data_IF_331861578521
#
_entry.id   IF_331861578521
#
_cell.length_a   1.000
_cell.length_b   1.000
_cell.length_c   1.000
_cell.angle_alpha   90.00
_cell.angle_beta   90.00
_cell.angle_gamma   90.00
#
_symmetry.space_group_name_H-M   'P 1'
#
loop_
_entity.id
_entity.type
_entity.pdbx_description
1 polymer ?
#
# COMPACT_ATOMS: atom_id res chain seq x y z
N UNK A 1 13.03 1.76 17.76
CA UNK A 1 12.27 0.09 17.00
C UNK A 1 12.08 0.13 15.49
N UNK A 2 12.55 -0.89 14.81
CA UNK A 2 12.10 -0.91 13.55
C UNK A 2 10.90 -0.66 13.30
N UNK A 3 10.63 -0.13 11.64
CA UNK A 3 9.02 -0.32 10.99
C UNK A 3 9.11 -1.06 10.32
N UNK A 4 7.62 -1.74 10.40
CA UNK A 4 7.76 -2.72 9.07
C UNK A 4 6.16 -3.13 9.08
N UNK A 5 6.12 -2.06 7.74
CA UNK A 5 4.61 -2.20 7.09
C UNK A 5 4.66 -2.57 5.93
N UNK A 6 3.54 -3.17 5.42
CA UNK A 6 2.63 -3.53 4.05
C UNK A 6 1.86 -2.30 3.67
N UNK A 7 2.43 -1.86 2.29
CA UNK A 7 1.50 -0.93 1.39
C UNK A 7 0.73 -1.89 0.34
N UNK A 8 -0.65 -2.07 -0.04
CA UNK A 8 -1.19 -2.38 -0.52
C UNK A 8 -2.30 -1.94 -1.55
N UNK A 9 -2.05 -2.03 -2.79
CA UNK A 9 -2.67 -1.25 -4.11
C UNK A 9 -3.75 -2.72 -4.08
N UNK A 10 -5.04 -2.06 -4.00
CA UNK A 10 -6.03 -3.19 -3.72
C UNK A 10 -6.73 -3.25 -5.45
N UNK A 11 -6.74 -3.72 -6.85
CA UNK A 11 -7.23 -3.86 -8.12
C UNK A 11 -8.29 -5.02 -7.77
N UNK A 12 -8.98 -5.24 -9.04
CA UNK A 12 -10.01 -5.93 -9.23
C UNK A 12 -9.56 -7.12 -9.05
N UNK A 13 -8.34 -7.32 -10.08
CA UNK A 13 -7.60 -8.50 -10.26
C UNK A 13 -6.39 -8.97 -9.84
N UNK A 14 -5.49 -7.86 -9.36
CA UNK A 14 -4.38 -8.23 -9.23
C UNK A 14 -3.93 -6.70 -7.44
N UNK A 15 -3.30 -7.59 -6.66
CA UNK A 15 -3.20 -6.27 -5.47
C UNK A 15 -1.52 -6.58 -5.82
N UNK A 16 -1.10 -5.04 -5.63
CA UNK A 16 0.16 -4.59 -5.35
C UNK A 16 0.47 -4.81 -4.26
N UNK A 17 1.89 -5.36 -3.90
CA UNK A 17 2.43 -5.23 -2.35
C UNK A 17 3.63 -4.57 -2.27
N UNK A 18 4.00 -3.61 -1.29
CA UNK A 18 4.85 -2.85 -0.82
C UNK A 18 5.52 -3.12 0.29
N UNK A 19 6.46 -3.34 0.63
CA UNK A 19 7.26 -3.28 2.16
C UNK A 19 8.44 -2.25 2.33
N UNK A 20 8.77 -1.63 3.46
CA UNK A 20 9.87 -0.29 3.91
C UNK A 20 10.84 -0.69 4.54
N UNK A 21 12.00 -0.38 4.74
CA UNK A 21 13.36 -0.52 5.32
C UNK A 21 12.68 0.03 6.71
N UNK A 22 13.82 -0.56 7.48
CA UNK A 22 13.56 -0.60 8.91
C UNK A 22 13.57 1.03 9.76
N UNK A 23 14.31 1.95 8.86
CA UNK A 23 14.44 2.87 9.43
C UNK A 23 12.78 3.69 8.98
N UNK A 24 11.75 3.31 8.11
CA UNK A 24 10.76 4.23 7.83
C UNK A 24 10.96 4.93 6.59
N UNK A 25 12.24 4.60 6.27
CA UNK A 25 12.20 6.15 4.97
C UNK A 25 12.10 5.76 3.65
N UNK A 26 12.10 4.51 3.18
CA UNK A 26 12.23 4.22 1.54
C UNK A 26 11.09 2.89 1.79
N UNK A 27 10.31 3.24 0.64
CA UNK A 27 9.02 2.32 1.06
C UNK A 27 9.75 1.76 -0.84
N UNK A 28 9.41 -0.14 -1.01
CA UNK A 28 9.95 -0.77 -2.61
C UNK A 28 8.51 -1.64 -2.57
N UNK A 29 8.78 -1.72 -4.03
CA UNK A 29 7.40 -3.06 -4.13
C UNK A 29 8.28 -4.00 -3.75
N UNK A 30 7.35 -5.17 -3.71
CA UNK A 30 7.98 -6.30 -3.14
C UNK A 30 7.47 -7.54 -3.91
N UNK A 31 5.92 -7.56 -4.10
CA UNK A 31 5.30 -9.01 -5.13
C UNK A 31 4.29 -8.15 -5.95
N UNK A 32 3.32 -8.89 -6.61
CA UNK A 32 2.10 -8.36 -7.12
C UNK A 32 1.00 -9.97 -6.74
N UNK A 33 0.17 -10.13 -6.36
CA UNK A 33 -0.62 -10.83 -6.20
C UNK A 33 -1.77 -11.24 -7.19
N UNK A 34 -1.81 -12.18 -7.56
CA UNK A 34 -2.79 -12.14 -8.85
C UNK A 34 -4.06 -13.04 -8.12
N UNK A 35 -5.32 -12.12 -7.86
CA UNK A 35 -6.11 -12.72 -7.18
C UNK A 35 -7.11 -14.06 -7.65
N UNK A 36 -7.62 -14.67 -6.56
CA UNK A 36 -7.82 -15.92 -6.73
C UNK A 36 -8.84 -16.25 -5.98
N UNK A 37 -8.67 -15.98 -4.93
CA UNK A 37 -9.78 -16.17 -3.35
C UNK A 37 -9.19 -15.31 -2.35
N UNK A 38 -10.46 -15.29 -1.55
CA UNK A 38 -10.04 -14.60 -0.10
C UNK A 38 -9.10 -15.16 0.59
N UNK A 39 -9.12 -16.39 0.49
CA UNK A 39 -8.18 -17.39 1.28
C UNK A 39 -6.76 -17.68 0.83
N UNK A 40 -6.80 -18.21 -0.26
CA UNK A 40 -5.66 -17.74 -1.34
C UNK A 40 -4.84 -16.63 -1.01
N UNK A 41 -5.67 -15.79 -1.24
CA UNK A 41 -4.78 -14.11 -0.89
C UNK A 41 -4.48 -13.75 0.18
N UNK A 42 -4.89 -14.33 1.03
CA UNK A 42 -4.71 -13.74 2.45
C UNK A 42 -3.64 -15.17 2.95
N UNK A 43 -3.34 -16.31 2.34
CA UNK A 43 -2.41 -17.06 3.19
C UNK A 43 -0.86 -15.92 2.41
N UNK A 44 -1.18 -15.70 1.14
CA UNK A 44 -0.26 -15.23 0.64
C UNK A 44 0.13 -14.11 1.32
N UNK A 45 -0.12 -12.66 2.07
CA UNK A 45 -0.66 -12.10 2.73
C UNK A 45 0.17 -12.68 3.97
N UNK A 46 -0.51 -13.82 4.96
CA UNK A 46 0.12 -14.21 5.89
C UNK A 46 1.50 -14.67 5.85
N UNK A 47 1.94 -15.08 4.73
CA UNK A 47 3.60 -15.26 4.78
C UNK A 47 4.35 -14.48 4.44
N UNK A 48 4.04 -13.13 3.90
CA UNK A 48 4.73 -11.76 3.61
C UNK A 48 4.51 -11.37 5.22
N UNK A 49 3.72 -11.08 6.28
CA UNK A 49 3.61 -10.77 7.48
C UNK A 49 4.40 -11.21 8.58
N UNK A 50 4.65 -12.46 8.24
CA UNK A 50 5.21 -13.36 9.10
C UNK A 50 6.89 -13.55 8.54
N UNK A 51 7.34 -13.36 7.59
CA UNK A 51 8.78 -13.19 6.96
C UNK A 51 9.00 -11.67 7.37
N UNK A 52 8.60 -10.65 7.06
CA UNK A 52 8.89 -9.38 7.41
C UNK A 52 8.44 -8.82 8.88
N UNK A 53 7.92 -9.50 9.24
CA UNK A 53 7.40 -8.97 11.06
C UNK A 53 6.52 -7.89 11.23
N UNK A 54 5.66 -7.87 10.33
CA UNK A 54 4.63 -6.57 9.97
C UNK A 54 3.88 -6.32 10.63
N UNK A 55 3.89 -5.08 11.29
CA UNK A 55 2.86 -4.43 12.55
C UNK A 55 2.19 -3.43 11.80
N UNK A 56 1.85 -3.17 10.85
CA UNK A 56 0.90 -2.39 10.52
C UNK A 56 0.43 -2.38 8.84
N UNK A 57 -0.92 -2.46 8.64
CA UNK A 57 -1.03 -2.68 7.31
C UNK A 57 -1.78 -1.07 6.60
N UNK A 58 -0.99 -0.53 5.37
CA UNK A 58 -1.29 0.17 4.68
C UNK A 58 -2.05 0.39 3.56
N UNK A 59 -3.40 0.56 2.99
CA UNK A 59 -4.21 0.37 2.19
C UNK A 59 -4.60 2.30 1.43
N UNK A 60 -4.21 2.04 0.38
CA UNK A 60 -4.65 3.51 -0.68
C UNK A 60 -6.03 3.19 -1.17
N UNK A 61 -6.76 4.18 -0.76
CA UNK A 61 -7.63 4.39 -1.32
C UNK A 61 -8.43 5.57 -2.43
N UNK A 62 -8.95 4.95 -3.67
CA UNK A 62 -9.02 5.55 -4.43
C UNK A 62 -10.65 6.96 -4.62
N UNK A 63 -10.12 7.69 -3.56
CA UNK A 63 -11.16 8.94 -3.29
C UNK A 63 -11.80 9.77 -4.46
N UNK A 64 -12.96 10.08 -4.77
CA UNK A 64 -13.64 10.55 -6.17
C UNK A 64 -12.76 11.66 -5.84
N UNK A 65 -13.02 12.48 -7.15
CA UNK A 65 -12.37 14.41 -7.49
C UNK A 65 -12.97 15.19 -5.83
N UNK A 66 -14.15 14.85 -5.64
CA UNK A 66 -14.60 15.78 -4.91
C UNK A 66 -14.21 15.40 -3.15
N UNK A 67 -13.50 14.39 -3.33
CA UNK A 67 -12.99 14.26 -1.51
C UNK A 67 -14.50 12.74 -1.38
N UNK A 68 -15.23 12.17 -2.46
CA UNK A 68 -15.77 11.08 -1.17
C UNK A 68 -15.53 9.88 -1.78
N UNK A 69 -16.31 9.21 -0.50
CA UNK A 69 -15.98 7.77 -0.74
C UNK A 69 -17.13 6.81 -2.03
N UNK A 70 -16.07 6.44 -3.33
CA UNK A 70 -17.26 5.42 -4.07
C UNK A 70 -17.15 4.22 -4.04
N UNK A 71 -18.20 3.77 -4.38
CA UNK A 71 -18.26 2.24 -4.81
C UNK A 71 -16.59 1.69 -4.72
N UNK A 72 -15.95 1.49 -5.72
CA UNK A 72 -14.63 0.75 -5.70
C UNK A 72 -13.85 1.00 -4.12
N UNK A 73 -14.17 2.30 -3.41
CA UNK A 73 -13.41 3.07 -2.22
C UNK A 73 -13.85 1.71 -1.06
N UNK A 74 -15.46 1.65 -0.99
CA UNK A 74 -15.96 0.66 -0.27
C UNK A 74 -15.83 -0.50 -0.27
N UNK A 75 -15.25 -0.98 -1.57
CA UNK A 75 -15.15 -2.36 -1.78
C UNK A 75 -14.00 -2.74 -1.18
N UNK A 76 -13.05 -1.73 -1.50
CA UNK A 76 -11.73 -1.95 -0.49
C UNK A 76 -11.33 -2.25 0.70
N UNK A 77 -12.14 -0.86 1.16
CA UNK A 77 -12.44 -0.86 2.61
C UNK A 77 -12.99 -2.26 2.86
N UNK A 78 -13.94 -3.03 2.79
CA UNK A 78 -14.29 -4.36 3.56
C UNK A 78 -13.47 -5.09 3.21
N UNK A 79 -12.47 -5.30 1.83
CA UNK A 79 -11.58 -6.29 1.61
C UNK A 79 -10.82 -6.02 2.72
N UNK A 80 -10.31 -5.00 2.64
CA UNK A 80 -8.76 -4.74 3.57
C UNK A 80 -9.53 -4.83 5.11
N UNK A 81 -10.85 -4.29 5.75
CA UNK A 81 -10.64 -4.65 6.81
C UNK A 81 -10.86 -6.19 7.55
N UNK A 82 -11.42 -6.92 6.45
CA UNK A 82 -11.56 -8.53 6.81
C UNK A 82 -10.06 -8.70 6.70
N UNK A 83 -9.17 -8.50 6.04
CA UNK A 83 -7.63 -9.09 5.94
C UNK A 83 -7.11 -8.40 6.94
N UNK A 84 -7.03 -7.31 7.05
CA UNK A 84 -6.52 -6.67 8.93
C UNK A 84 -6.74 -7.16 10.05
N UNK A 85 -7.94 -7.55 10.19
CA UNK A 85 -8.81 -8.69 11.29
C UNK A 85 -8.00 -9.88 11.03
N UNK A 86 -7.89 -10.57 10.18
CA UNK A 86 -7.57 -11.81 9.92
C UNK A 86 -6.05 -12.01 10.56
N UNK A 87 -5.25 -11.23 9.51
CA UNK A 87 -3.97 -10.65 9.96
C UNK A 87 -3.45 -10.69 11.80
N UNK A 88 -4.62 -9.77 12.05
CA UNK A 88 -4.82 -9.00 13.36
C UNK A 88 -3.48 -7.79 13.37
N UNK A 89 -3.64 -7.19 12.56
CA UNK A 89 -2.80 -5.86 12.31
C UNK A 89 -3.87 -4.62 11.98
N UNK A 90 -3.05 -3.32 12.91
CA UNK A 90 -3.62 -2.39 12.43
C UNK A 90 -3.88 -1.62 10.98
N UNK A 91 -4.90 -1.22 10.58
CA UNK A 91 -5.10 -1.21 9.24
C UNK A 91 -5.25 0.84 9.24
N UNK A 92 -4.32 1.19 8.33
CA UNK A 92 -4.63 2.61 7.94
C UNK A 92 -4.53 2.52 6.50
N UNK A 93 -5.41 3.89 6.07
CA UNK A 93 -5.53 4.41 4.69
C UNK A 93 -4.68 5.55 4.50
N UNK A 94 -4.46 6.20 2.77
CA UNK A 94 -3.55 6.83 2.19
C UNK A 94 -4.79 6.94 0.82
N UNK A 95 -4.74 8.67 0.95
CA UNK A 95 -5.54 8.68 -0.51
C UNK A 95 -4.77 8.63 -1.62
N UNK A 96 -4.94 7.94 -2.66
CA UNK A 96 -4.02 7.45 -3.50
C UNK A 96 -4.84 7.74 -4.62
N UNK A 97 -5.41 8.87 -4.74
CA UNK A 97 -5.58 9.51 -6.52
C UNK A 97 -4.54 9.79 -7.11
N UNK A 98 -4.54 9.52 -7.91
CA UNK A 98 -3.91 9.80 -9.40
C UNK A 98 -2.11 8.96 -9.16
N UNK A 99 -2.55 7.79 -8.25
CA UNK A 99 -1.31 6.98 -8.00
C UNK A 99 -0.70 6.22 -9.06
N UNK A 100 -1.81 5.44 -9.74
CA UNK A 100 -1.88 4.48 -11.00
C UNK A 100 -0.98 5.53 -11.74
N UNK A 101 -1.24 6.52 -12.13
CA UNK A 101 -0.69 7.48 -13.28
C UNK A 101 0.70 7.79 -13.25
N UNK A 102 0.83 8.25 -11.84
CA UNK A 102 2.21 8.59 -11.36
C UNK A 102 2.85 6.87 -11.10
N UNK A 103 2.77 5.71 -10.74
CA UNK A 103 3.25 5.20 -11.49
C UNK A 103 3.58 4.93 -12.32
N UNK A 104 2.57 4.71 -13.68
CA UNK A 104 2.88 4.41 -14.87
C UNK A 104 4.05 5.53 -15.45
N UNK A 105 3.94 6.75 -15.30
CA UNK A 105 4.69 7.49 -15.72
C UNK A 105 6.25 7.36 -14.92
N UNK A 106 6.69 7.00 -13.83
CA UNK A 106 7.77 6.79 -13.59
C UNK A 106 8.19 5.79 -14.03
N UNK A 107 7.54 4.88 -14.36
CA UNK A 107 8.23 3.22 -14.95
C UNK A 107 8.44 3.91 -16.89
N UNK A 108 7.52 4.95 -17.55
CA UNK A 108 8.14 4.97 -18.48
C UNK A 108 9.54 5.87 -18.57
N UNK A 109 9.52 6.65 -17.45
CA UNK A 109 10.85 7.65 -17.52
C UNK A 109 12.03 5.99 -17.15
N UNK A 110 11.70 5.07 -16.85
CA UNK A 110 12.53 4.20 -16.03
C UNK A 110 12.63 3.09 -17.68
N UNK A 111 12.03 3.49 -19.14
CA UNK A 111 11.80 2.07 -20.00
C UNK A 111 11.01 1.75 -19.91
N UNK A 112 9.92 0.95 -19.29
CA UNK A 112 9.20 0.12 -19.28
C UNK A 112 7.84 0.60 -19.85
N UNK A 113 7.30 -0.43 -20.45
CA UNK A 113 6.02 -0.11 -20.94
C UNK A 113 4.70 -0.57 -19.87
N UNK A 114 4.24 0.14 -19.42
CA UNK A 114 2.94 -0.04 -19.06
C UNK A 114 2.26 -1.48 -18.87
N UNK A 115 1.82 -1.24 -20.48
CA UNK A 115 0.95 -2.64 -20.74
C UNK A 115 1.20 -3.80 -21.25
N UNK A 116 2.64 -3.78 -20.97
CA UNK A 116 3.11 -5.39 -20.48
C UNK A 116 3.73 -5.97 -19.40
N UNK A 117 3.50 -4.83 -18.46
CA UNK A 117 4.18 -5.30 -17.13
C UNK A 117 2.95 -4.56 -16.07
N UNK A 118 2.08 -5.54 -16.13
CA UNK A 118 0.67 -4.36 -15.45
C UNK A 118 1.33 -4.84 -13.92
N UNK A 119 1.87 -6.31 -13.59
CA UNK A 119 2.64 -6.53 -11.81
C UNK A 119 3.33 -5.19 -11.05
N UNK A 120 4.17 -5.19 -12.07
CA UNK A 120 5.16 -3.58 -12.11
C UNK A 120 4.49 -2.56 -11.86
N UNK A 121 3.23 -2.26 -12.40
CA UNK A 121 2.46 -0.71 -12.24
C UNK A 121 1.79 -0.94 -11.27
N UNK A 122 1.37 -2.07 -10.53
CA UNK A 122 0.68 -2.53 -9.35
C UNK A 122 1.91 -2.14 -8.05
N UNK A 123 2.96 -3.10 -7.98
CA UNK A 123 3.82 -3.22 -6.94
C UNK A 123 4.52 -1.11 -7.08
N UNK A 124 4.86 -0.64 -7.66
CA UNK A 124 5.03 0.81 -8.22
C UNK A 124 3.28 1.76 -7.48
N UNK A 125 2.66 1.56 -7.54
CA UNK A 125 1.61 2.18 -7.22
C UNK A 125 1.18 1.58 -5.42
N UNK A 126 1.55 0.28 -5.32
CA UNK A 126 2.22 0.16 -3.58
C UNK A 126 2.93 0.43 -3.04
N UNK A 127 4.31 0.98 -3.70
CA UNK A 127 5.43 1.58 -2.91
C UNK A 127 4.86 3.33 -3.06
N UNK A 128 3.95 3.71 -4.00
CA UNK A 128 3.90 5.13 -3.66
C UNK A 128 2.86 5.54 -2.63
N UNK A 129 2.04 4.75 -2.01
CA UNK A 129 1.24 4.97 -1.52
C UNK A 129 1.94 4.06 -0.28
N UNK A 130 2.73 3.34 0.04
CA UNK A 130 3.10 3.47 1.45
C UNK A 130 4.49 4.37 1.20
N UNK A 131 5.25 4.59 0.81
CA UNK A 131 5.75 5.68 0.55
C UNK A 131 5.11 7.29 0.94
N UNK A 132 4.18 7.64 0.65
CA UNK A 132 3.51 8.81 1.37
C UNK A 132 2.88 8.58 2.89
N UNK A 133 2.76 7.44 3.09
CA UNK A 133 2.48 6.98 4.67
C UNK A 133 3.49 7.47 5.54
N UNK A 134 4.88 6.82 4.86
CA UNK A 134 5.54 7.25 5.77
C UNK A 134 6.50 8.53 5.71
N UNK A 135 6.22 9.17 4.87
CA UNK A 135 6.37 10.62 4.92
C UNK A 135 5.71 11.21 5.65
N UNK A 136 4.36 11.29 5.90
CA UNK A 136 3.53 11.77 6.52
C UNK A 136 3.64 11.63 7.95
N UNK A 137 4.18 10.35 8.22
CA UNK A 137 4.04 9.76 9.58
C UNK A 137 5.62 10.10 10.33
N UNK A 138 6.35 10.63 9.50
CA UNK A 138 7.61 11.42 9.87
C UNK A 138 7.50 12.50 10.38
N UNK A 139 6.66 13.62 9.24
CA UNK A 139 6.08 15.00 9.36
C UNK A 139 5.20 15.39 10.77
N UNK A 140 4.59 13.97 10.84
CA UNK A 140 3.79 14.15 12.25
C UNK A 140 4.75 13.69 13.38
N UNK A 141 5.92 13.60 13.55
CA UNK A 141 6.49 12.77 14.68
C UNK A 141 7.15 14.10 14.69
N UNK A 142 7.98 14.85 13.67
CA UNK A 142 8.61 15.74 13.81
C UNK A 142 7.56 17.07 14.25
N UNK A 143 7.03 17.12 14.34
CA UNK A 143 5.63 18.01 14.62
C UNK A 143 5.50 17.87 15.91
N UNK A 144 5.57 16.89 16.33
CA UNK A 144 4.81 15.57 17.99
C UNK A 144 6.63 16.63 18.93
N UNK A 145 7.53 16.32 17.94
CA UNK A 145 9.21 16.37 19.07
C UNK A 145 9.12 18.22 18.96
N UNK A 146 8.77 18.62 18.20
CA UNK A 146 9.46 20.68 18.17
C UNK A 146 8.06 21.13 19.16
N UNK A 147 6.88 20.04 19.33
CA UNK A 147 5.72 21.32 20.79
C UNK A 147 5.67 20.84 22.11
N UNK A 148 7.06 19.64 21.94
CA UNK A 148 7.60 19.11 23.56
C UNK A 148 8.67 20.29 24.28
N UNK A 149 8.72 21.08 23.36
CA UNK A 149 9.95 22.13 24.02
C UNK A 149 9.30 23.10 25.12
#
# INVERSE_FOLDING_TARGET
>A
MPISALGLDVGKKRIGVAGCDGTGLIAFGITTIERKSFQADLAVLQQLVKERQVDTLVVGLPYSMDGTLGVQARQIQKFATAIAKALQLPLEYVDERLTSFQAEQLLQAEGIAPSRQKGLVDRKAASLILQQWLDERRSQNARSNSTQI
#
